data_IF_309534315142
#
_entry.id   IF_309534315142
#
_cell.length_a   1.000
_cell.length_b   1.000
_cell.length_c   1.000
_cell.angle_alpha   90.00
_cell.angle_beta   90.00
_cell.angle_gamma   90.00
#
_symmetry.space_group_name_H-M   'P 1'
#
loop_
_entity.id
_entity.type
_entity.pdbx_description
1 polymer ?
#
# COMPACT_ATOMS: atom_id res chain seq x y z
N UNK A 1 -15.27 -9.44 12.74
CA UNK A 1 -16.44 -9.02 12.26
C UNK A 1 -16.18 -7.60 11.96
N UNK A 2 -16.73 -7.13 10.93
CA UNK A 2 -16.83 -6.12 10.43
C UNK A 2 -17.43 -5.02 11.16
N UNK A 3 -17.69 -4.10 11.29
CA UNK A 3 -18.72 -2.83 11.68
C UNK A 3 -18.83 -2.09 10.40
N UNK A 4 -20.27 -1.49 10.19
CA UNK A 4 -20.72 -0.54 9.30
C UNK A 4 -19.51 0.61 8.83
N UNK A 5 -18.95 1.21 9.92
CA UNK A 5 -17.83 2.06 10.40
C UNK A 5 -16.67 1.56 8.96
N UNK A 6 -16.21 -0.11 9.75
CA UNK A 6 -15.10 -0.95 8.93
C UNK A 6 -15.53 -0.57 7.24
N UNK A 7 -16.37 -1.19 7.01
CA UNK A 7 -17.17 -1.33 5.41
C UNK A 7 -16.92 0.13 4.73
N UNK A 8 -17.16 0.83 5.61
CA UNK A 8 -17.69 2.43 4.80
C UNK A 8 -16.11 3.38 4.94
N UNK A 9 -14.71 2.69 5.59
CA UNK A 9 -13.71 3.07 5.89
C UNK A 9 -13.01 2.10 4.55
N UNK A 10 -13.49 0.77 4.56
CA UNK A 10 -12.31 -0.40 3.43
C UNK A 10 -13.24 0.54 2.02
N UNK A 11 -14.00 0.78 2.22
CA UNK A 11 -14.72 1.53 0.49
C UNK A 11 -13.81 3.00 0.42
N UNK A 12 -13.79 3.81 1.13
CA UNK A 12 -13.16 4.50 1.01
C UNK A 12 -11.72 4.41 0.70
N UNK A 13 -10.67 3.91 1.48
CA UNK A 13 -9.03 3.42 1.47
C UNK A 13 -9.04 2.75 -0.38
N UNK A 14 -10.27 2.07 -0.22
CA UNK A 14 -9.80 1.32 -1.84
C UNK A 14 -9.88 1.77 -2.88
N UNK A 15 -10.73 3.09 -2.69
CA UNK A 15 -10.89 4.14 -3.90
C UNK A 15 -9.89 5.33 -3.52
N UNK A 16 -9.25 5.69 -2.35
CA UNK A 16 -8.09 6.08 -2.43
C UNK A 16 -6.82 5.75 -2.86
N UNK A 17 -6.61 4.38 -2.82
CA UNK A 17 -5.69 3.20 -3.44
C UNK A 17 -5.86 3.53 -4.86
N UNK A 18 -7.28 3.34 -5.38
CA UNK A 18 -7.39 3.39 -7.09
C UNK A 18 -7.08 4.60 -7.58
N UNK A 19 -7.31 5.87 -6.75
CA UNK A 19 -6.79 6.68 -7.58
C UNK A 19 -5.20 6.63 -7.77
N UNK A 20 -4.66 6.16 -6.84
CA UNK A 20 -3.01 5.91 -6.77
C UNK A 20 -2.45 4.70 -7.49
N UNK A 21 -3.19 4.43 -8.49
CA UNK A 21 -3.15 3.04 -9.47
C UNK A 21 -3.60 1.62 -8.87
N UNK A 22 -3.52 1.10 -7.34
CA UNK A 22 -3.34 0.46 -6.45
C UNK A 22 -4.81 -0.20 -6.75
N UNK A 23 -4.89 -1.25 -7.05
CA UNK A 23 -5.98 -2.40 -6.84
C UNK A 23 -5.84 -3.63 -6.64
N UNK A 24 -6.85 -3.92 -6.26
CA UNK A 24 -7.31 -5.98 -6.32
C UNK A 24 -6.35 -6.38 -7.86
N UNK A 25 -5.73 -7.26 -7.05
CA UNK A 25 -5.56 -8.31 -8.12
C UNK A 25 -6.52 -9.33 -8.85
N UNK A 26 -6.03 -9.73 -10.43
CA UNK A 26 -6.68 -10.29 -11.02
C UNK A 26 -7.13 -11.43 -10.11
N UNK A 27 -9.04 -11.53 -10.27
CA UNK A 27 -9.47 -12.27 -9.71
C UNK A 27 -9.46 -12.72 -8.49
N UNK A 28 -9.09 -10.99 -7.78
CA UNK A 28 -9.32 -11.19 -5.86
C UNK A 28 -10.69 -10.09 -6.22
N UNK A 29 -11.77 -10.43 -5.50
CA UNK A 29 -13.04 -9.89 -5.12
C UNK A 29 -12.71 -8.84 -3.83
N UNK A 30 -13.80 -8.13 -3.64
CA UNK A 30 -13.61 -7.23 -2.09
C UNK A 30 -13.96 -8.10 -1.28
N UNK A 31 -14.80 -9.27 -1.45
CA UNK A 31 -15.02 -9.78 -0.24
C UNK A 31 -13.81 -11.10 0.20
N UNK A 32 -12.99 -10.67 -1.03
CA UNK A 32 -11.61 -11.85 -0.05
C UNK A 32 -10.56 -10.31 0.52
N UNK A 33 -10.82 -9.53 0.11
CA UNK A 33 -9.91 -7.89 0.61
C UNK A 33 -10.56 -8.15 2.11
N UNK A 34 -12.09 -7.86 2.32
CA UNK A 34 -12.61 -7.96 3.55
C UNK A 34 -12.30 -9.81 4.34
N UNK A 35 -12.36 -10.15 3.82
CA UNK A 35 -12.13 -11.35 4.75
C UNK A 35 -10.75 -11.74 5.50
N UNK A 36 -9.73 -11.35 4.71
CA UNK A 36 -8.57 -11.30 4.47
C UNK A 36 -8.35 -10.13 6.04
N UNK A 37 -9.05 -8.71 5.87
CA UNK A 37 -8.75 -8.05 7.18
C UNK A 37 -9.82 -8.16 8.24
N UNK A 38 -10.63 -8.81 8.03
CA UNK A 38 -11.52 -9.08 9.56
C UNK A 38 -11.27 -10.08 10.25
N UNK A 39 -10.23 -10.78 9.97
CA UNK A 39 -9.72 -12.08 10.85
C UNK A 39 -8.62 -11.13 12.09
N UNK A 40 -8.12 -9.87 11.71
CA UNK A 40 -7.68 -9.08 12.39
C UNK A 40 -7.89 -7.60 12.32
N UNK A 41 -9.68 -7.32 12.55
CA UNK A 41 -9.09 -5.94 12.13
C UNK A 41 -8.90 -4.47 12.89
N UNK A 42 -8.13 -4.75 14.49
CA UNK A 42 -7.58 -3.75 14.67
C UNK A 42 -6.33 -2.89 13.95
N UNK A 43 -5.13 -3.92 13.13
CA UNK A 43 -4.32 -3.06 12.04
C UNK A 43 -5.31 -2.07 10.85
N UNK A 44 -6.43 -3.07 10.62
CA UNK A 44 -7.15 -2.12 9.91
C UNK A 44 -7.97 -0.62 10.22
N UNK A 45 -8.43 -0.86 11.42
CA UNK A 45 -8.92 0.37 12.40
C UNK A 45 -7.53 1.03 12.29
N UNK A 46 -6.59 1.00 12.77
CA UNK A 46 -5.45 1.78 13.48
C UNK A 46 -4.81 2.46 12.36
N UNK A 47 -4.52 1.69 11.06
CA UNK A 47 -3.54 2.27 9.81
C UNK A 47 -4.43 1.47 8.41
N UNK A 48 -5.78 2.04 8.08
CA UNK A 48 -6.66 1.08 6.84
C UNK A 48 -5.80 1.01 5.30
N UNK A 49 -5.38 2.21 5.06
CA UNK A 49 -4.28 1.98 3.54
C UNK A 49 -3.13 1.35 4.01
N UNK A 50 -2.56 1.24 5.12
CA UNK A 50 -1.23 0.31 5.30
C UNK A 50 -1.95 -0.85 5.40
N UNK A 51 -2.64 -1.45 6.01
CA UNK A 51 -3.38 -2.90 6.35
C UNK A 51 -3.95 -3.28 5.07
N UNK A 52 -4.32 -2.77 4.18
CA UNK A 52 -4.83 -2.68 2.75
C UNK A 52 -3.63 -3.00 1.95
N UNK A 53 -2.95 -2.15 1.62
CA UNK A 53 -1.27 -2.21 1.12
C UNK A 53 -0.78 -3.83 1.16
N UNK A 54 -0.80 -4.01 2.74
CA UNK A 54 -0.03 -5.24 3.13
C UNK A 54 -1.05 -6.47 3.23
N UNK A 55 -2.34 -6.54 3.14
CA UNK A 55 -3.11 -7.31 2.59
C UNK A 55 -2.81 -8.65 1.86
N UNK A 56 -2.65 -9.38 2.66
CA UNK A 56 -2.13 -10.93 1.66
C UNK A 56 -3.61 -12.05 1.84
N UNK A 57 -3.59 -12.72 0.63
CA UNK A 57 -4.53 -14.33 0.51
C UNK A 57 -3.86 -15.41 1.74
N UNK A 58 -4.68 -16.25 2.11
CA UNK A 58 -4.28 -17.29 2.59
C UNK A 58 -2.77 -18.30 2.45
N UNK A 59 -1.99 -18.11 0.80
CA UNK A 59 -1.02 -18.72 0.82
C UNK A 59 0.00 -17.60 0.39
N UNK A 60 0.10 -16.38 0.98
CA UNK A 60 0.67 -15.23 1.13
C UNK A 60 1.05 -14.05 0.17
N UNK A 61 0.09 -14.67 -0.97
CA UNK A 61 0.48 -13.68 -2.15
C UNK A 61 -1.06 -11.95 -1.80
N UNK A 62 -0.20 -11.22 -2.66
CA UNK A 62 -0.53 -9.55 -2.27
C UNK A 62 -2.12 -9.61 -2.74
N UNK A 63 -3.13 -9.47 -2.26
CA UNK A 63 -4.61 -9.19 -2.76
C UNK A 63 -4.47 -7.53 -3.53
N UNK A 64 -3.50 -6.81 -3.16
CA UNK A 64 -3.67 -5.27 -3.73
C UNK A 64 -2.54 -5.83 -4.68
N UNK A 65 -2.41 -5.45 -6.10
CA UNK A 65 -1.49 -5.14 -7.22
C UNK A 65 -1.18 -3.64 -7.21
N UNK A 66 0.03 -3.76 -7.88
CA UNK A 66 0.09 -2.03 -9.05
C UNK A 66 0.73 -1.03 -7.94
N UNK A 67 1.40 -1.68 -6.77
CA UNK A 67 2.08 -0.61 -5.21
C UNK A 67 3.28 0.01 -5.86
N UNK A 68 3.09 0.69 -6.25
CA UNK A 68 4.37 1.47 -6.02
C UNK A 68 4.36 2.49 -4.85
N UNK A 69 5.68 2.35 -4.18
CA UNK A 69 5.64 2.66 -2.79
C UNK A 69 5.16 4.22 -2.81
N UNK A 70 5.66 4.85 -3.73
CA UNK A 70 5.67 6.47 -3.89
C UNK A 70 4.29 6.90 -4.24
N UNK A 71 3.50 6.37 -5.07
CA UNK A 71 2.14 6.23 -5.05
C UNK A 71 0.86 5.45 -4.08
N UNK A 72 1.97 5.12 -3.28
CA UNK A 72 1.03 4.80 -1.92
C UNK A 72 1.48 5.68 -0.98
N UNK A 73 2.29 5.98 -0.67
CA UNK A 73 3.05 7.19 0.23
C UNK A 73 2.23 8.13 -0.21
N UNK A 74 2.07 8.84 -0.93
CA UNK A 74 1.36 9.96 -1.80
C UNK A 74 -0.51 9.65 -1.11
N UNK A 75 -1.16 8.70 -2.00
CA UNK A 75 -2.16 8.01 -1.20
C UNK A 75 -2.41 8.42 0.11
N UNK A 76 -1.54 7.55 1.12
CA UNK A 76 -1.63 7.69 2.50
C UNK A 76 -1.63 9.25 3.17
N UNK A 77 -0.73 10.11 2.94
CA UNK A 77 -0.35 11.37 3.18
C UNK A 77 -1.56 12.24 2.77
N UNK A 78 -2.16 11.68 1.81
CA UNK A 78 -3.66 12.49 1.42
C UNK A 78 -4.42 12.29 1.93
N UNK A 79 -4.82 10.92 2.08
CA UNK A 79 -5.79 10.57 2.89
C UNK A 79 -5.95 10.62 4.66
N UNK A 80 -4.57 10.80 5.22
CA UNK A 80 -4.41 11.33 6.43
C UNK A 80 -4.38 12.59 6.71
N UNK A 81 -4.16 13.70 5.48
CA UNK A 81 -4.05 15.11 5.85
C UNK A 81 -2.43 15.24 6.44
N UNK A 82 -1.80 13.92 5.94
CA UNK A 82 -0.09 14.24 7.03
C UNK A 82 1.07 14.25 5.96
N UNK A 83 2.36 13.88 6.50
CA UNK A 83 3.34 14.19 5.53
C UNK A 83 4.41 13.44 5.87
N UNK A 84 5.03 12.30 4.50
CA UNK A 84 6.27 11.55 4.49
C UNK A 84 7.37 11.99 5.07
N UNK A 85 7.56 11.21 6.19
CA UNK A 85 8.87 11.93 7.43
C UNK A 85 10.12 10.70 6.75
N UNK A 86 9.85 9.71 6.37
CA UNK A 86 11.01 8.42 5.62
C UNK A 86 10.77 7.73 4.38
N UNK A 87 11.48 7.56 3.93
CA UNK A 87 11.04 6.00 2.72
C UNK A 87 12.51 5.61 2.49
N UNK A 88 12.39 4.46 2.98
CA UNK A 88 13.69 3.60 2.61
C UNK A 88 13.38 2.28 1.64
N UNK A 89 13.95 1.90 0.56
CA UNK A 89 13.63 0.92 -0.18
C UNK A 89 15.11 -0.31 0.19
N UNK A 90 14.19 -1.23 0.52
CA UNK A 90 14.93 -2.54 0.10
C UNK A 90 14.33 -3.41 -1.58
N UNK A 91 15.65 -3.19 -2.30
CA UNK A 91 15.04 -4.20 -3.40
C UNK A 91 15.73 -5.52 -3.33
N UNK A 92 14.51 -6.36 -3.84
CA UNK A 92 14.96 -7.77 -3.81
C UNK A 92 16.25 -8.42 -4.41
N UNK A 93 17.11 -9.38 -3.98
CA UNK A 93 18.08 -10.26 -4.99
C UNK A 93 18.00 -10.20 -6.12
N UNK A 94 18.63 -9.60 -7.32
CA UNK A 94 18.75 -9.56 -8.75
C UNK A 94 17.49 -9.53 -8.91
N UNK A 95 16.43 -8.59 -8.42
CA UNK A 95 15.42 -7.63 -8.99
C UNK A 95 15.72 -6.40 -9.04
N UNK A 96 15.04 -5.20 -10.22
CA UNK A 96 15.51 -4.07 -10.47
C UNK A 96 13.55 -3.45 -10.16
N UNK A 97 13.06 -4.40 -9.93
CA UNK A 97 11.59 -3.73 -9.76
C UNK A 97 10.41 -4.60 -9.08
N UNK A 98 10.98 -5.44 -8.10
CA UNK A 98 10.29 -5.83 -6.82
C UNK A 98 11.46 -5.73 -5.61
N UNK A 99 10.87 -5.64 -4.43
CA UNK A 99 11.39 -5.59 -3.12
C UNK A 99 10.64 -5.07 -2.32
N UNK A 100 10.51 -4.50 -0.97
CA UNK A 100 10.28 -3.92 -0.12
C UNK A 100 10.40 -2.91 0.19
N UNK A 101 9.22 -1.32 0.51
CA UNK A 101 10.02 -0.37 1.16
C UNK A 101 8.97 -0.43 2.27
N UNK A 102 9.90 0.45 3.30
CA UNK A 102 9.61 1.22 4.58
C UNK A 102 8.90 2.95 4.64
N UNK A 103 7.53 3.27 4.89
CA UNK A 103 7.51 4.52 4.70
C UNK A 103 6.92 5.10 6.34
N UNK A 104 7.83 5.83 6.20
CA UNK A 104 7.36 6.80 8.11
C UNK A 104 6.37 7.96 7.21
N UNK A 105 5.45 7.66 8.42
CA UNK A 105 4.04 8.94 8.14
C UNK A 105 3.54 9.77 9.23
N UNK A 106 4.13 10.54 9.04
CA UNK A 106 3.95 11.48 10.24
C UNK A 106 5.15 10.88 11.36
N UNK A 107 4.54 11.32 12.65
CA UNK A 107 5.83 10.83 13.71
C UNK A 107 5.44 9.24 14.20
N UNK A 108 4.57 8.45 13.71
CA UNK A 108 4.67 7.58 14.48
C UNK A 108 3.83 6.00 13.63
N UNK A 109 3.31 6.64 12.45
CA UNK A 109 3.21 5.44 11.65
C UNK A 109 4.63 4.91 10.79
N UNK A 110 4.28 3.58 10.68
CA UNK A 110 5.99 3.16 9.95
C UNK A 110 5.10 1.80 9.07
N UNK A 111 5.21 1.45 8.30
CA UNK A 111 4.76 0.62 7.18
C UNK A 111 6.20 0.00 6.65
N UNK A 112 5.96 -1.24 6.13
CA UNK A 112 6.63 -1.99 5.35
C UNK A 112 6.02 -2.50 4.14
N UNK A 113 6.02 -2.25 2.72
CA UNK A 113 5.61 -2.99 2.00
C UNK A 113 6.30 -3.20 0.98
N UNK A 114 5.25 -4.26 0.42
CA UNK A 114 6.23 -5.31 -0.78
C UNK A 114 5.77 -4.43 -1.93
N UNK A 115 6.26 -4.01 -3.05
CA UNK A 115 5.99 -3.34 -4.39
C UNK A 115 6.89 -4.69 -5.22
N UNK A 116 5.84 -4.24 -6.41
CA UNK A 116 6.26 -4.95 -8.05
C UNK A 116 6.25 -3.87 -8.77
N UNK A 117 6.76 -3.50 -9.42
CA UNK A 117 6.46 -2.06 -10.65
C UNK A 117 6.42 -3.05 -12.02
N UNK A 118 6.44 -4.24 -12.17
CA UNK A 118 6.11 -5.12 -13.78
C UNK A 118 4.86 -4.85 -13.79
N UNK A 119 3.88 -4.82 -13.22
CA UNK A 119 2.27 -4.48 -12.84
C UNK A 119 1.77 -2.48 -12.78
N UNK A 120 3.25 -1.96 -12.90
CA UNK A 120 2.42 -0.91 -12.84
C UNK A 120 2.95 -0.02 -14.27
N UNK A 121 2.27 0.78 -14.74
CA UNK A 121 1.89 1.49 -16.06
C UNK A 121 2.59 3.06 -15.85
N UNK A 122 3.59 2.64 -16.62
CA UNK A 122 5.37 3.67 -16.90
C UNK A 122 6.48 3.53 -16.46
N UNK A 123 7.42 2.60 -17.17
CA UNK A 123 8.35 2.07 -16.29
C UNK A 123 9.75 2.83 -16.42
N UNK A 124 9.53 4.13 -15.57
CA UNK A 124 11.14 4.52 -15.35
C UNK A 124 10.93 5.02 -13.75
N UNK A 125 12.44 3.57 -13.75
CA UNK A 125 12.87 3.16 -12.90
C UNK A 125 12.51 3.60 -11.73
N UNK A 126 12.18 3.08 -10.34
CA UNK A 126 11.94 3.56 -8.75
C UNK A 126 13.09 4.46 -8.61
N UNK A 127 14.34 3.74 -8.58
CA UNK A 127 15.44 4.71 -8.04
C UNK A 127 15.64 6.24 -8.47
N UNK A 128 15.13 6.58 -10.40
CA UNK A 128 15.25 8.00 -10.23
C UNK A 128 13.98 8.90 -9.53
N UNK A 129 13.12 8.12 -8.64
CA UNK A 129 11.87 8.53 -8.64
C UNK A 129 11.90 8.86 -6.79
N UNK A 130 12.60 7.80 -6.47
CA UNK A 130 12.99 7.91 -5.39
C UNK A 130 13.73 9.26 -4.45
N UNK A 131 14.90 9.66 -5.74
CA UNK A 131 16.10 10.19 -5.39
C UNK A 131 14.95 12.15 -5.29
N UNK A 132 14.15 11.88 -5.74
CA UNK A 132 13.42 13.31 -6.31
C UNK A 132 12.25 13.69 -4.76
N UNK A 133 11.94 12.65 -4.54
CA UNK A 133 11.15 12.50 -3.17
C UNK A 133 11.87 12.77 -1.96
N UNK A 134 13.07 12.37 -2.05
CA UNK A 134 14.27 12.85 -1.02
C UNK A 134 14.64 14.09 -1.03
N UNK A 135 14.82 14.78 -1.92
CA UNK A 135 15.61 16.47 -2.26
C UNK A 135 14.80 17.06 -1.52
N UNK A 136 14.76 18.03 -0.68
CA UNK A 136 14.15 18.90 -0.33
C UNK A 136 14.02 20.12 -1.05
#
# INVERSE_FOLDING_TARGET
MFSPSDHSLLESGLAALRGAGITPAPDVEIGDVEDALSDDPAPFRAAPLSALAAATDPDGEPLLVGVAPEALAAAICAFYGTTLTEFVVFPDPGSRRAGSARLRIGPWDVIDVSYDLAAAPGNDGVEARVQKLCAP
#
